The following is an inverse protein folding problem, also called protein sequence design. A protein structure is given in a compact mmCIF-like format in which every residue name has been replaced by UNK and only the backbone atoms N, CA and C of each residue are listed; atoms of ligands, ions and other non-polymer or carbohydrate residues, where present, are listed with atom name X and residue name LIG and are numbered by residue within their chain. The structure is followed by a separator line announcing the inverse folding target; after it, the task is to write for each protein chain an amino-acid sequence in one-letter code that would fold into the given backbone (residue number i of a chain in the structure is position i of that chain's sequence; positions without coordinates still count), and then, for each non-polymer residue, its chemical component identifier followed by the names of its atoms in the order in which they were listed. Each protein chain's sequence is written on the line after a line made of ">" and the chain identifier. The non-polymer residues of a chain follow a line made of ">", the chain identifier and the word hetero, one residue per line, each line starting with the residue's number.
data_IF_765329117567
#
_entry.id   IF_765329117567
#
_cell.length_a   1.000
_cell.length_b   1.000
_cell.length_c   1.000
_cell.angle_alpha   90.00
_cell.angle_beta   90.00
_cell.angle_gamma   90.00
#
_symmetry.space_group_name_H-M   'P 1'
#
loop_
_entity.id
_entity.type
_entity.pdbx_description
1 polymer ?
#
# COMPACT_ATOMS: atom_id res chain seq x y z
N UNK A 1 -61.52 27.89 -26.84
CA UNK A 1 -61.56 26.69 -25.68
C UNK A 1 -61.34 25.55 -26.49
N UNK A 2 -60.87 24.84 -25.41
CA UNK A 2 -60.19 23.42 -25.88
C UNK A 2 -58.91 23.77 -26.70
N UNK A 3 -57.49 23.20 -25.89
CA UNK A 3 -57.11 21.92 -25.74
C UNK A 3 -56.75 20.75 -26.77
N UNK A 4 -55.64 20.20 -26.76
CA UNK A 4 -54.41 20.21 -26.16
C UNK A 4 -53.40 19.41 -27.21
N UNK A 5 -51.72 19.83 -26.50
CA UNK A 5 -51.13 19.23 -25.77
C UNK A 5 -49.98 18.50 -26.82
N UNK A 6 -49.02 19.18 -27.46
CA UNK A 6 -48.17 19.44 -28.21
C UNK A 6 -47.00 18.06 -27.52
N UNK A 7 -46.79 16.87 -27.78
CA UNK A 7 -46.12 16.25 -26.85
C UNK A 7 -44.10 16.56 -27.11
N UNK A 8 -44.36 17.18 -26.33
CA UNK A 8 -42.65 17.30 -26.11
C UNK A 8 -42.03 16.36 -25.36
N UNK A 9 -41.36 15.71 -26.34
CA UNK A 9 -40.42 14.16 -26.08
C UNK A 9 -39.04 14.52 -25.22
N UNK A 10 -39.11 15.04 -24.42
CA UNK A 10 -37.72 15.13 -23.10
C UNK A 10 -36.51 14.22 -23.39
N UNK A 11 -36.03 14.12 -24.10
CA UNK A 11 -35.04 13.49 -24.24
C UNK A 11 -34.29 13.54 -22.89
N UNK A 12 -34.48 12.74 -21.64
CA UNK A 12 -33.26 12.61 -20.60
C UNK A 12 -31.73 11.79 -21.30
N UNK A 13 -31.09 13.19 -21.20
CA UNK A 13 -29.56 12.26 -21.10
C UNK A 13 -29.42 11.94 -20.04
N UNK A 14 -28.96 10.35 -19.87
CA UNK A 14 -28.39 10.01 -19.02
C UNK A 14 -27.26 10.42 -18.52
N UNK A 15 -26.81 11.51 -17.91
CA UNK A 15 -25.37 11.76 -17.35
C UNK A 15 -24.80 10.87 -16.86
N UNK A 16 -24.02 9.81 -17.54
CA UNK A 16 -23.34 8.66 -16.81
C UNK A 16 -22.57 9.47 -15.95
N UNK A 17 -22.59 9.38 -14.70
CA UNK A 17 -21.92 9.88 -13.95
C UNK A 17 -20.59 9.19 -13.83
N UNK A 18 -19.29 9.38 -14.11
CA UNK A 18 -18.24 8.52 -13.98
C UNK A 18 -18.10 7.82 -12.88
N UNK A 19 -18.11 6.61 -12.36
CA UNK A 19 -17.65 6.36 -11.13
C UNK A 19 -16.44 6.92 -11.03
N UNK A 20 -16.49 7.30 -9.60
CA UNK A 20 -14.99 7.90 -8.70
C UNK A 20 -14.92 6.82 -8.15
N UNK A 21 -13.95 6.45 -8.75
CA UNK A 21 -12.74 5.43 -8.20
C UNK A 21 -11.88 6.31 -6.93
N UNK A 22 -12.86 5.96 -5.79
CA UNK A 22 -12.28 6.21 -4.54
C UNK A 22 -10.62 6.65 -4.53
N UNK A 23 -9.96 7.21 -3.94
CA UNK A 23 -8.78 7.54 -4.48
C UNK A 23 -8.06 6.02 -3.75
N UNK A 24 -7.27 5.24 -4.82
CA UNK A 24 -6.86 4.40 -4.55
C UNK A 24 -5.28 4.43 -3.53
N UNK A 25 -5.12 3.86 -2.34
CA UNK A 25 -4.18 4.22 -1.80
C UNK A 25 -2.62 3.31 -2.21
N UNK A 26 -1.65 4.49 -2.47
CA UNK A 26 -0.75 3.55 -2.94
C UNK A 26 0.47 3.39 -1.83
N UNK A 27 1.15 2.59 -2.21
CA UNK A 27 1.98 1.69 -1.03
C UNK A 27 3.40 1.18 -1.72
N UNK A 28 4.62 1.99 -1.14
CA UNK A 28 5.82 1.67 -1.34
C UNK A 28 6.41 0.91 -0.08
N UNK A 29 6.86 -0.46 -0.42
CA UNK A 29 7.36 -1.36 0.21
C UNK A 29 8.83 -1.45 -0.12
N UNK A 30 9.39 -1.87 0.63
CA UNK A 30 10.93 -2.18 1.15
C UNK A 30 11.54 -3.05 1.69
N UNK A 31 12.26 -4.15 1.61
CA UNK A 31 12.52 -5.15 2.76
C UNK A 31 13.94 -4.88 3.05
N UNK A 32 13.80 -5.39 4.55
CA UNK A 32 15.52 -5.04 4.92
C UNK A 32 16.56 -5.23 4.68
N UNK A 33 16.92 -6.06 3.07
CA UNK A 33 17.98 -6.66 2.13
C UNK A 33 18.38 -5.31 1.66
N UNK A 34 17.06 -4.60 0.78
CA UNK A 34 17.18 -3.97 0.46
C UNK A 34 17.55 -2.43 0.84
N UNK A 35 17.29 -2.21 2.25
CA UNK A 35 17.19 -1.11 3.67
C UNK A 35 19.02 -1.37 3.68
N UNK A 36 19.78 -2.06 4.31
CA UNK A 36 20.99 -2.57 4.29
C UNK A 36 21.99 -2.31 3.35
N UNK A 37 21.00 -3.09 1.52
CA UNK A 37 22.19 -2.62 0.64
C UNK A 37 22.46 -0.66 0.46
N UNK A 38 21.42 -0.57 0.95
CA UNK A 38 21.22 1.62 0.31
C UNK A 38 22.09 1.94 1.64
N UNK A 39 22.81 1.25 2.38
CA UNK A 39 23.76 1.89 3.56
C UNK A 39 22.88 1.96 4.73
N UNK A 40 22.79 1.22 5.82
CA UNK A 40 22.38 1.43 6.54
C UNK A 40 22.45 2.91 7.87
N UNK A 41 21.66 3.77 7.94
CA UNK A 41 21.60 5.09 8.25
C UNK A 41 20.00 5.27 9.03
N UNK A 42 19.83 5.61 10.21
CA UNK A 42 18.66 5.91 10.54
C UNK A 42 18.59 6.89 9.95
N UNK A 43 17.03 7.76 9.47
CA UNK A 43 16.55 7.95 8.93
C UNK A 43 16.98 10.05 9.70
N UNK A 44 17.66 10.42 8.52
CA UNK A 44 18.41 12.01 8.82
C UNK A 44 17.23 12.64 8.54
N UNK A 45 17.42 13.82 9.62
CA UNK A 45 16.54 14.70 9.88
C UNK A 45 15.34 15.18 8.09
N UNK A 46 15.58 14.60 7.15
CA UNK A 46 14.78 15.61 5.78
C UNK A 46 14.34 14.63 4.72
N UNK A 47 14.16 13.16 5.89
CA UNK A 47 13.37 11.96 4.89
C UNK A 47 13.38 10.77 4.86
N UNK A 48 12.61 9.84 4.62
CA UNK A 48 13.20 8.51 4.45
C UNK A 48 13.56 7.82 2.92
N UNK A 49 14.39 8.35 2.69
CA UNK A 49 15.36 7.96 1.29
C UNK A 49 16.09 6.98 0.92
N UNK A 50 14.99 5.88 1.02
CA UNK A 50 15.63 4.43 0.53
C UNK A 50 15.18 4.25 -0.36
N UNK A 51 15.51 4.52 -2.20
CA UNK A 51 15.28 3.72 -3.09
C UNK A 51 15.58 2.08 -3.49
N UNK A 52 14.54 1.75 -3.63
CA UNK A 52 14.80 0.07 -4.50
C UNK A 52 15.62 0.50 -5.67
N UNK A 53 16.58 0.66 -5.65
CA UNK A 53 17.36 0.22 -7.01
C UNK A 53 17.14 -0.92 -7.93
N UNK A 54 16.40 -1.09 -8.50
CA UNK A 54 16.50 -1.58 -10.05
C UNK A 54 16.88 -3.31 -9.34
N UNK A 55 16.46 -4.24 -8.97
CA UNK A 55 16.68 -5.74 -9.36
C UNK A 55 14.96 -6.50 -8.87
N UNK A 56 14.17 -6.64 -9.91
CA UNK A 56 13.15 -7.51 -9.36
C UNK A 56 13.87 -8.93 -8.95
N UNK A 57 13.97 -8.57 -7.50
CA UNK A 57 13.92 -9.92 -6.57
C UNK A 57 12.71 -10.95 -6.61
N UNK A 58 12.69 -11.94 -6.41
CA UNK A 58 11.76 -12.87 -6.20
C UNK A 58 10.91 -12.68 -4.82
N UNK A 59 11.67 -12.73 -3.95
CA UNK A 59 11.32 -11.92 -2.37
C UNK A 59 10.16 -10.56 -2.68
N UNK A 60 10.76 -9.49 -3.18
CA UNK A 60 9.84 -8.38 -3.37
C UNK A 60 8.39 -8.75 -4.36
N UNK A 61 8.23 -9.74 -5.23
CA UNK A 61 7.31 -10.49 -6.47
C UNK A 61 6.30 -11.00 -5.55
N UNK A 62 6.58 -12.12 -4.31
CA UNK A 62 5.99 -12.54 -3.78
C UNK A 62 5.14 -11.37 -2.20
N UNK A 63 5.91 -10.68 -2.22
CA UNK A 63 5.29 -9.17 -1.07
C UNK A 63 4.49 -8.87 -1.80
N UNK A 64 4.79 -8.50 -3.11
CA UNK A 64 3.67 -7.72 -3.79
C UNK A 64 2.24 -8.62 -4.27
N UNK A 65 2.62 -9.94 -4.44
CA UNK A 65 1.49 -10.93 -5.10
C UNK A 65 0.57 -10.62 -3.44
N UNK A 66 1.23 -11.39 -2.42
CA UNK A 66 0.09 -11.24 -1.07
C UNK A 66 -0.09 -10.07 -0.34
N UNK A 67 -0.17 -8.63 -0.87
CA UNK A 67 -0.68 -7.90 -1.25
C UNK A 67 -1.70 -7.02 -1.81
N UNK A 68 -1.52 -8.12 -3.41
CA UNK A 68 -2.63 -8.29 -3.98
C UNK A 68 -4.01 -9.26 -3.64
N UNK A 69 -3.50 -10.26 -2.80
CA UNK A 69 -4.46 -11.18 -2.45
C UNK A 69 -5.23 -10.80 -1.13
N UNK A 70 -4.47 -10.47 -0.06
CA UNK A 70 -5.52 -9.81 1.41
C UNK A 70 -5.38 -7.99 1.04
N UNK A 71 -4.77 -7.45 0.42
CA UNK A 71 -5.14 -5.64 0.69
C UNK A 71 -5.47 -5.68 -0.65
N UNK A 72 -6.70 -5.83 -1.93
CA UNK A 72 -6.82 -5.38 -2.84
C UNK A 72 -7.38 -3.86 -2.89
N UNK A 73 -7.90 -3.26 -2.08
CA UNK A 73 -8.05 -2.02 -2.17
C UNK A 73 -6.73 -0.90 -2.30
N UNK A 74 -5.46 -1.71 -1.84
CA UNK A 74 -4.18 -0.85 -2.07
C UNK A 74 -3.78 -1.20 -3.66
N UNK A 75 -2.96 -0.03 -3.88
CA UNK A 75 -1.83 -0.11 -5.35
C UNK A 75 -0.51 -0.15 -4.48
N UNK A 76 0.40 -1.23 -5.12
CA UNK A 76 1.75 -1.62 -4.64
C UNK A 76 2.28 -0.67 -5.59
N UNK A 77 3.00 0.07 -5.48
CA UNK A 77 3.76 0.70 -6.22
C UNK A 77 5.63 0.87 -6.20
N UNK A 78 5.85 1.12 -6.97
CA UNK A 78 8.00 0.84 -7.11
C UNK A 78 8.11 2.10 -6.97
N UNK A 79 7.47 3.17 -7.48
CA UNK A 79 8.15 4.84 -7.17
C UNK A 79 7.63 5.27 -5.63
N UNK A 80 8.69 5.41 -4.83
CA UNK A 80 8.54 5.62 -3.12
C UNK A 80 7.64 7.43 -3.03
N UNK A 81 8.30 8.25 -4.38
CA UNK A 81 7.80 9.46 -4.13
C UNK A 81 5.90 9.72 -4.68
N UNK A 82 5.89 8.28 -5.10
CA UNK A 82 4.22 8.89 -5.41
C UNK A 82 3.48 7.54 -4.17
N UNK A 83 4.44 7.39 -3.18
CA UNK A 83 3.34 6.60 -2.38
C UNK A 83 2.72 7.34 -0.58
N UNK A 84 1.25 7.03 -0.64
CA UNK A 84 0.64 7.04 0.60
C UNK A 84 1.58 6.56 1.72
N UNK A 85 1.90 5.62 1.80
CA UNK A 85 2.50 5.02 2.93
C UNK A 85 3.90 4.37 2.46
N UNK A 86 4.63 4.04 3.47
CA UNK A 86 5.62 3.10 3.40
C UNK A 86 5.86 2.25 4.37
N UNK A 87 5.85 0.54 3.82
CA UNK A 87 5.81 -0.52 4.54
C UNK A 87 7.60 -1.40 4.52
N UNK A 88 7.79 -1.03 5.68
CA UNK A 88 9.20 -1.53 5.89
C UNK A 88 9.03 -3.14 6.43
N UNK A 89 9.70 -4.21 5.32
CA UNK A 89 9.17 -5.62 5.69
C UNK A 89 10.73 -5.88 6.31
N UNK A 90 10.88 -6.98 7.64
CA UNK A 90 11.87 -7.57 7.23
C UNK A 90 11.58 -8.91 7.63
N UNK A 91 12.01 -10.18 6.74
CA UNK A 91 11.49 -11.53 6.57
C UNK A 91 13.02 -11.68 7.39
N UNK A 92 13.28 -12.09 9.19
CA UNK A 92 14.02 -13.50 10.10
C UNK A 92 13.94 -14.58 9.58
N UNK A 93 15.33 -14.90 8.30
CA UNK A 93 14.54 -16.24 8.24
C UNK A 93 16.65 -16.63 8.12
N UNK A 94 16.18 -17.84 9.36
CA UNK A 94 17.43 -18.47 10.25
C UNK A 94 17.35 -19.91 9.90
N UNK A 95 18.31 -20.97 10.07
CA UNK A 95 18.08 -22.23 9.90
C UNK A 95 17.58 -22.91 11.20
N UNK A 96 17.52 -22.15 12.52
CA UNK A 96 17.02 -22.66 14.27
C UNK A 96 15.86 -22.10 14.02
N UNK A 97 14.91 -23.47 14.52
CA UNK A 97 13.29 -23.48 14.88
C UNK A 97 12.83 -22.35 15.84
N UNK A 98 13.49 -21.33 16.64
CA UNK A 98 13.14 -20.94 17.87
C UNK A 98 12.22 -19.16 17.02
N UNK A 99 13.03 -18.61 16.05
CA UNK A 99 12.60 -17.75 15.69
C UNK A 99 12.37 -17.05 14.23
N UNK A 100 11.45 -17.54 13.64
CA UNK A 100 11.11 -17.17 12.36
C UNK A 100 10.12 -15.74 11.86
N UNK A 101 10.54 -14.52 11.56
CA UNK A 101 9.29 -13.89 12.30
C UNK A 101 9.16 -12.68 11.66
N UNK A 102 8.12 -11.94 10.79
CA UNK A 102 8.49 -11.26 10.17
C UNK A 102 7.51 -9.66 10.42
N UNK A 103 8.68 -9.29 10.87
CA UNK A 103 8.86 -7.90 10.91
C UNK A 103 8.70 -6.57 10.37
N UNK A 104 7.35 -6.31 10.61
CA UNK A 104 6.92 -4.96 9.78
C UNK A 104 6.44 -3.18 10.64
N UNK A 105 6.92 -1.96 9.82
CA UNK A 105 6.23 -0.84 10.21
C UNK A 105 5.57 -0.42 9.04
N UNK A 106 4.66 0.49 9.36
CA UNK A 106 3.94 1.11 8.16
C UNK A 106 4.39 2.33 8.93
N UNK A 107 4.96 3.36 7.85
CA UNK A 107 4.63 5.04 8.01
C UNK A 107 3.98 5.60 7.14
N UNK A 108 3.79 6.61 7.33
CA UNK A 108 2.70 7.79 6.53
C UNK A 108 3.50 8.34 6.33
N UNK A 109 2.69 9.48 5.52
CA UNK A 109 3.51 10.52 4.72
C UNK A 109 4.20 11.83 5.44
N UNK A 110 3.78 11.37 6.58
CA UNK A 110 4.37 12.67 7.18
C UNK A 110 6.16 12.03 8.12
N UNK A 111 6.32 10.60 7.89
CA UNK A 111 7.41 10.04 8.05
C UNK A 111 7.01 9.01 9.38
N UNK A 112 5.60 9.18 9.93
CA UNK A 112 5.38 8.80 11.14
C UNK A 112 5.15 7.31 11.27
N UNK A 113 5.69 6.31 12.10
CA UNK A 113 5.71 5.12 12.34
C UNK A 113 3.86 4.56 12.85
N UNK A 114 2.69 4.93 12.47
CA UNK A 114 1.73 4.59 12.70
C UNK A 114 1.75 3.02 13.26
N UNK A 115 1.78 2.04 12.50
CA UNK A 115 2.11 0.57 12.50
C UNK A 115 3.57 -0.31 12.95
N UNK A 116 3.82 -0.77 14.17
CA UNK A 116 5.17 -1.71 13.48
C UNK A 116 4.29 -3.72 14.59
N UNK A 117 5.05 -4.17 14.54
CA UNK A 117 4.95 -5.85 14.64
C UNK A 117 5.34 -6.86 14.25
N UNK A 118 5.32 -7.77 14.82
CA UNK A 118 6.07 -9.07 14.46
C UNK A 118 5.14 -10.35 13.87
N UNK A 119 5.19 -10.95 13.61
CA UNK A 119 4.40 -12.19 12.83
C UNK A 119 4.94 -13.05 12.43
N UNK A 120 4.32 -14.35 13.03
CA UNK A 120 4.85 -15.92 12.22
C UNK A 120 4.87 -16.01 10.67
N UNK A 121 3.82 -14.92 10.05
CA UNK A 121 3.70 -15.22 8.83
C UNK A 121 3.70 -14.14 7.72
N UNK A 122 4.34 -13.96 6.88
CA UNK A 122 4.01 -12.82 5.99
C UNK A 122 2.71 -12.33 5.71
N UNK A 123 1.75 -13.46 4.98
CA UNK A 123 -0.02 -12.96 4.99
C UNK A 123 -0.28 -12.27 6.61
N UNK A 124 0.12 -12.61 7.56
CA UNK A 124 -0.59 -11.88 8.91
C UNK A 124 0.38 -10.47 8.82
N UNK A 125 1.91 -10.07 8.50
CA UNK A 125 2.28 -8.74 8.77
C UNK A 125 1.66 -7.96 7.55
N UNK A 126 1.28 -8.31 6.14
CA UNK A 126 0.22 -7.94 5.00
C UNK A 126 -0.80 -7.63 6.16
N UNK A 127 -1.65 -8.22 6.19
CA UNK A 127 -2.83 -8.29 7.30
C UNK A 127 -2.71 -7.04 8.16
N UNK A 128 -2.24 -7.17 9.13
CA UNK A 128 -1.95 -6.11 9.85
C UNK A 128 -1.80 -4.47 9.93
N UNK A 129 -0.78 -4.81 8.43
CA UNK A 129 0.02 -3.41 7.78
C UNK A 129 -1.22 -2.35 7.31
N UNK A 130 -2.15 -3.60 6.25
CA UNK A 130 -3.29 -3.01 5.77
C UNK A 130 -4.27 -2.52 6.58
N UNK A 131 -4.63 -3.22 8.07
CA UNK A 131 -5.94 -2.84 8.68
C UNK A 131 -5.49 -1.27 9.09
N UNK A 132 -3.74 -0.71 9.56
CA UNK A 132 -3.46 -0.52 9.89
C UNK A 132 -3.64 1.23 8.95
N UNK A 133 -3.23 0.64 7.45
CA UNK A 133 -3.51 1.88 6.79
C UNK A 133 -5.07 2.36 6.78
N UNK A 134 -5.99 1.06 6.85
CA UNK A 134 -7.30 1.34 6.57
C UNK A 134 -7.73 2.52 7.76
N UNK A 135 -7.50 2.08 9.10
CA UNK A 135 -7.76 2.70 10.01
C UNK A 135 -7.21 4.29 10.41
N UNK A 136 -6.25 4.74 9.71
CA UNK A 136 -5.52 5.73 9.45
C UNK A 136 -5.94 6.92 8.46
N UNK A 137 -7.10 6.20 7.54
CA UNK A 137 -7.55 7.16 6.80
C UNK A 137 -9.17 7.19 6.88
N UNK A 138 -9.16 6.72 7.79
CA UNK A 138 -10.72 6.90 8.51
C UNK A 138 -11.13 7.60 9.60
#
# INVERSE_FOLDING_TARGET
>A
MSKGFMILLVIVMAIGVPAQEGPKIRVYISDSDSWEMTGGAGGTEDGFGGGIHGGARPQTAEIVKTFHERCPNLIVTSKQEKADYIILLQHEGGKDLVRRDNKFVVYNRDGDAIKSGSTRSLGNAVKNACQAIMADIN
#
